data_IF_548957641915
#
_entry.id   IF_548957641915
#
_cell.length_a   1.000
_cell.length_b   1.000
_cell.length_c   1.000
_cell.angle_alpha   90.00
_cell.angle_beta   90.00
_cell.angle_gamma   90.00
#
_symmetry.space_group_name_H-M   'P 1'
#
loop_
_entity.id
_entity.type
_entity.pdbx_description
1 polymer ?
#
# COMPACT_ATOMS: atom_id res chain seq x y z
N UNK A 1 2.56 -0.83 -13.36
CA UNK A 1 3.51 -0.66 -13.19
C UNK A 1 3.16 -1.53 -11.32
N UNK A 2 2.20 -0.34 -10.49
CA UNK A 2 1.82 -0.53 -9.14
C UNK A 2 1.45 -2.36 -8.89
N UNK A 3 0.70 -3.01 -9.90
CA UNK A 3 0.40 -4.18 -9.78
C UNK A 3 1.55 -5.28 -9.77
N UNK A 4 2.47 -5.23 -10.50
CA UNK A 4 3.74 -5.74 -10.46
C UNK A 4 4.42 -5.44 -9.49
N UNK A 5 4.86 -3.95 -8.93
CA UNK A 5 5.25 -3.81 -7.67
C UNK A 5 4.80 -4.61 -6.53
N UNK A 6 3.67 -4.91 -6.00
CA UNK A 6 2.68 -5.30 -5.07
C UNK A 6 3.07 -6.39 -5.34
N UNK A 7 2.81 -7.10 -6.53
CA UNK A 7 2.91 -8.83 -6.33
C UNK A 7 4.40 -9.07 -5.38
N UNK A 8 5.06 -8.36 -6.45
CA UNK A 8 6.52 -8.79 -6.22
C UNK A 8 6.68 -8.60 -4.61
N UNK A 9 6.34 -7.33 -4.25
CA UNK A 9 6.80 -7.19 -2.23
C UNK A 9 5.62 -8.37 -1.43
N UNK A 10 4.23 -8.51 -1.80
CA UNK A 10 3.90 -9.60 -1.08
C UNK A 10 3.35 -10.80 -1.33
N UNK A 11 3.84 -11.22 -2.61
CA UNK A 11 3.98 -12.46 -3.10
C UNK A 11 2.34 -13.09 -3.31
N UNK A 12 1.58 -12.47 -3.11
CA UNK A 12 0.03 -12.77 -2.45
C UNK A 12 -0.72 -11.94 -3.84
N UNK A 13 -1.29 -12.33 -5.21
CA UNK A 13 -2.72 -12.06 -5.59
C UNK A 13 -3.69 -10.81 -5.29
N UNK A 14 -4.02 -11.26 -4.06
CA UNK A 14 -5.27 -10.96 -3.51
C UNK A 14 -4.85 -9.42 -2.94
N UNK A 15 -4.15 -10.10 -1.87
CA UNK A 15 -3.55 -8.59 -1.68
C UNK A 15 -2.88 -7.47 -2.51
N UNK A 16 -2.45 -8.07 -3.44
CA UNK A 16 -1.96 -7.08 -4.21
C UNK A 16 -2.85 -6.29 -5.06
N UNK A 17 -3.88 -6.77 -5.08
CA UNK A 17 -5.37 -6.23 -5.58
C UNK A 17 -5.73 -4.94 -4.60
N UNK A 18 -6.00 -5.50 -3.52
CA UNK A 18 -6.27 -4.90 -1.93
C UNK A 18 -5.32 -3.37 -2.29
N UNK A 19 -3.54 -3.62 -2.44
CA UNK A 19 -2.83 -2.21 -2.56
C UNK A 19 -2.82 -1.52 -3.87
N UNK A 20 -3.17 -2.31 -4.66
CA UNK A 20 -3.60 -1.51 -6.02
C UNK A 20 -4.49 -0.71 -5.84
N UNK A 21 -5.72 -0.86 -5.40
CA UNK A 21 -6.78 -0.08 -5.11
C UNK A 21 -7.01 1.02 -4.05
N UNK A 22 -6.09 0.68 -2.80
CA UNK A 22 -5.59 1.61 -1.80
C UNK A 22 -5.30 3.02 -2.69
N UNK A 23 -3.67 2.46 -3.17
CA UNK A 23 -3.02 3.07 -3.99
C UNK A 23 -3.23 4.30 -4.96
N UNK A 24 -4.30 3.37 -5.64
CA UNK A 24 -4.81 5.00 -6.69
C UNK A 24 -6.40 5.45 -5.57
N UNK A 25 -7.02 4.73 -4.63
CA UNK A 25 -7.51 6.10 -3.92
C UNK A 25 -6.82 6.86 -3.01
N UNK A 26 -5.28 6.81 -2.66
CA UNK A 26 -4.98 7.68 -1.72
C UNK A 26 -4.52 8.73 -3.12
N UNK A 27 -4.04 8.10 -4.17
CA UNK A 27 -3.71 8.64 -5.70
C UNK A 27 -4.88 10.17 -5.71
N UNK A 28 -5.97 9.86 -5.83
CA UNK A 28 -7.01 10.47 -6.19
C UNK A 28 -7.56 11.60 -4.81
N UNK A 29 -6.89 11.35 -3.89
CA UNK A 29 -7.26 11.62 -2.30
C UNK A 29 -5.69 13.19 -2.34
N UNK A 30 -4.58 12.76 -3.19
CA UNK A 30 -3.57 13.66 -3.08
C UNK A 30 -3.25 14.41 -4.79
N UNK A 31 -4.45 14.35 -5.55
CA UNK A 31 -4.14 14.92 -6.88
C UNK A 31 -4.38 16.05 -7.03
N UNK A 32 -4.72 16.90 -5.85
CA UNK A 32 -5.17 18.06 -6.13
C UNK A 32 -3.19 18.79 -5.08
N UNK A 33 -3.00 17.96 -4.63
CA UNK A 33 -1.63 18.64 -4.02
C UNK A 33 -0.21 18.28 -5.19
N UNK A 34 -0.35 17.76 -5.73
CA UNK A 34 0.74 17.41 -7.40
C UNK A 34 0.87 18.67 -7.89
N UNK A 35 1.84 19.50 -8.27
CA UNK A 35 1.75 19.88 -9.60
C UNK A 35 3.08 19.26 -10.61
N UNK A 36 2.65 18.44 -11.21
CA UNK A 36 2.82 18.07 -12.61
C UNK A 36 4.16 18.69 -13.53
N UNK A 37 5.41 19.79 -13.15
CA UNK A 37 6.21 20.09 -14.40
C UNK A 37 6.32 19.37 -15.70
N UNK A 38 5.71 18.46 -16.04
CA UNK A 38 6.36 17.87 -17.15
C UNK A 38 6.53 16.69 -16.73
N UNK A 39 6.94 15.95 -15.52
CA UNK A 39 7.91 14.97 -15.54
C UNK A 39 6.72 13.67 -14.97
N UNK A 40 6.99 12.95 -15.20
CA UNK A 40 6.18 11.15 -15.22
C UNK A 40 5.71 11.19 -13.62
N UNK A 41 4.21 10.89 -13.27
CA UNK A 41 3.54 10.58 -11.71
C UNK A 41 4.16 9.43 -11.57
N UNK A 42 5.37 8.12 -12.27
CA UNK A 42 5.39 7.04 -11.71
C UNK A 42 6.23 7.28 -10.28
N UNK A 43 6.98 8.21 -10.20
CA UNK A 43 7.90 8.34 -8.72
C UNK A 43 7.07 8.30 -7.88
N UNK A 44 5.89 8.97 -7.88
CA UNK A 44 4.70 9.47 -7.17
C UNK A 44 4.39 8.85 -6.80
N UNK A 45 3.52 7.78 -7.68
CA UNK A 45 2.63 6.95 -7.79
C UNK A 45 3.09 5.77 -7.05
N UNK A 46 4.37 5.06 -7.36
CA UNK A 46 5.14 4.30 -6.32
C UNK A 46 5.25 4.51 -5.04
N UNK A 47 6.10 5.85 -4.48
CA UNK A 47 5.85 6.70 -3.14
C UNK A 47 4.31 6.28 -2.25
N UNK A 48 3.30 6.53 -2.95
CA UNK A 48 1.87 5.99 -2.53
C UNK A 48 1.83 4.74 -2.10
N UNK A 49 1.83 3.90 -3.37
CA UNK A 49 2.36 2.30 -3.27
C UNK A 49 3.21 1.76 -1.96
N UNK A 50 4.33 2.19 -1.48
CA UNK A 50 5.42 2.14 -0.92
C UNK A 50 4.78 2.16 0.24
N UNK A 51 4.26 3.44 0.76
CA UNK A 51 3.29 3.85 2.19
C UNK A 51 2.28 2.93 2.34
N UNK A 52 1.32 2.66 1.54
CA UNK A 52 0.54 1.67 1.64
C UNK A 52 0.58 0.34 1.84
N UNK A 53 1.81 -0.12 1.40
CA UNK A 53 2.33 -1.80 1.26
C UNK A 53 2.66 -1.78 3.32
N UNK A 54 3.52 -0.94 3.88
CA UNK A 54 4.09 -0.51 4.67
C UNK A 54 2.92 0.02 5.92
N UNK A 55 1.51 0.29 5.76
CA UNK A 55 0.54 0.65 6.24
C UNK A 55 0.05 -0.75 6.48
N UNK A 56 -0.03 -1.68 5.71
CA UNK A 56 -0.85 -2.76 5.38
C UNK A 56 -0.28 -4.22 6.41
N UNK A 57 1.41 -4.25 6.11
CA UNK A 57 2.85 -4.87 6.92
C UNK A 57 2.22 -4.40 8.24
N UNK A 58 2.40 -3.55 8.56
CA UNK A 58 2.11 -2.85 9.92
C UNK A 58 0.27 -3.25 11.07
N UNK A 59 -0.13 -3.06 9.92
CA UNK A 59 -1.35 -3.53 10.52
C UNK A 59 -1.90 -5.02 10.55
N UNK A 60 -1.31 -6.10 9.41
CA UNK A 60 -1.47 -7.21 9.42
C UNK A 60 -0.45 -7.67 11.17
N UNK A 61 0.64 -7.26 11.25
CA UNK A 61 1.63 -7.49 12.86
C UNK A 61 0.90 -6.94 14.16
N UNK A 62 0.12 -5.72 13.70
CA UNK A 62 -0.73 -5.98 15.01
C UNK A 62 -1.87 -6.87 15.11
N UNK A 63 -2.50 -7.15 14.08
CA UNK A 63 -3.65 -8.12 14.35
C UNK A 63 -3.05 -9.39 14.65
N UNK A 64 -2.13 -9.90 14.53
CA UNK A 64 -0.82 -11.14 14.84
C UNK A 64 -0.73 -10.84 16.38
N UNK A 65 0.02 -9.92 16.94
CA UNK A 65 -0.07 -9.73 18.17
C UNK A 65 -1.43 -9.35 19.14
N UNK A 66 -2.37 -9.12 18.48
CA UNK A 66 -3.77 -9.13 19.69
C UNK A 66 -4.07 -10.76 19.57
N UNK A 67 -4.42 -11.11 18.35
CA UNK A 67 -4.27 -12.84 18.33
C UNK A 67 -3.50 -13.66 19.19
N UNK A 68 -2.60 -13.11 19.51
CA UNK A 68 -1.25 -13.96 20.31
C UNK A 68 -1.59 -13.43 21.57
N UNK A 69 -1.90 -12.46 22.22
CA UNK A 69 -2.52 -11.75 23.50
C UNK A 69 -3.41 -12.29 24.24
N UNK A 70 -4.46 -13.36 23.15
CA UNK A 70 -5.91 -13.61 23.94
C UNK A 70 -5.31 -14.78 24.04
N UNK A 71 -4.54 -15.80 23.71
CA UNK A 71 -4.62 -16.85 24.27
C UNK A 71 -3.34 -17.39 25.54
N UNK A 72 -3.39 -16.12 26.45
CA UNK A 72 -2.39 -16.05 27.79
C UNK A 72 -3.03 -16.01 28.66
N UNK A 73 -4.12 -16.63 28.86
CA UNK A 73 -5.24 -16.45 30.26
C UNK A 73 -5.87 -18.15 30.56
#
# INVERSE_FOLDING_TARGET
MVYRYAVRVTGDWATAEDIVSLTFLEAWRLRARIRPEGESLRPWLLGIATNVLRNAARSARRHEAARGGTRRR
#
